data_IF_737160522659
#
_entry.id   IF_737160522659
#
_cell.length_a   1.000
_cell.length_b   1.000
_cell.length_c   1.000
_cell.angle_alpha   90.00
_cell.angle_beta   90.00
_cell.angle_gamma   90.00
#
_symmetry.space_group_name_H-M   'P 1'
#
loop_
_entity.id
_entity.type
_entity.pdbx_description
1 polymer ?
#
# COMPACT_ATOMS: atom_id res chain seq x y z
N UNK A 1 9.92 7.66 -11.87
CA UNK A 1 8.70 7.46 -10.47
C UNK A 1 8.66 6.10 -10.43
N UNK A 2 9.20 6.12 -8.71
CA UNK A 2 9.43 4.52 -8.12
C UNK A 2 8.25 3.55 -7.82
N UNK A 3 8.67 2.29 -8.32
CA UNK A 3 7.43 1.29 -7.84
C UNK A 3 7.03 0.42 -7.00
N UNK A 4 6.24 0.78 -6.14
CA UNK A 4 5.76 0.54 -5.14
C UNK A 4 3.98 0.85 -5.60
N UNK A 5 3.79 0.67 -7.36
CA UNK A 5 2.31 1.31 -7.91
C UNK A 5 1.96 -0.41 -7.90
N UNK A 6 0.58 -0.60 -7.42
CA UNK A 6 -0.34 -1.86 -7.36
C UNK A 6 -0.59 -0.86 -8.81
N UNK A 7 -0.50 -1.25 -9.71
CA UNK A 7 -1.64 -0.68 -10.90
C UNK A 7 -2.57 -0.56 -10.75
N UNK A 8 -3.57 0.58 -10.22
CA UNK A 8 -5.47 1.10 -11.00
C UNK A 8 -5.04 1.17 -11.88
N UNK A 9 -6.38 0.80 -13.06
CA UNK A 9 -6.47 1.80 -14.89
C UNK A 9 -7.60 2.59 -14.38
N UNK A 10 -7.40 3.47 -15.41
CA UNK A 10 -7.70 4.36 -16.29
C UNK A 10 -9.32 4.37 -16.37
N UNK A 11 -9.91 5.58 -16.50
CA UNK A 11 -11.54 5.86 -16.30
C UNK A 11 -12.23 6.64 -17.32
N UNK A 12 -11.78 6.31 -18.03
CA UNK A 12 -12.54 7.18 -19.53
C UNK A 12 -13.17 6.64 -20.02
N UNK A 13 -14.42 5.98 -20.35
CA UNK A 13 -15.43 5.61 -20.97
C UNK A 13 -16.95 5.21 -20.37
N UNK A 14 -16.96 5.64 -19.03
CA UNK A 14 -17.96 5.34 -18.07
C UNK A 14 -19.53 6.24 -18.18
N UNK A 15 -19.42 7.37 -18.80
CA UNK A 15 -20.39 8.37 -18.77
C UNK A 15 -21.46 8.11 -20.03
N UNK A 16 -21.13 6.61 -21.22
CA UNK A 16 -22.56 6.76 -21.84
C UNK A 16 -23.10 5.78 -22.04
N UNK A 17 -23.67 4.69 -20.88
CA UNK A 17 -24.15 3.63 -20.50
C UNK A 17 -25.14 3.74 -19.22
N UNK A 18 -25.21 5.42 -18.46
CA UNK A 18 -26.35 5.36 -17.68
C UNK A 18 -27.84 5.73 -17.90
N UNK A 19 -28.39 5.66 -18.95
CA UNK A 19 -29.95 5.52 -19.48
C UNK A 19 -30.17 4.43 -19.60
N UNK A 20 -30.53 3.15 -18.95
CA UNK A 20 -31.60 1.92 -19.11
C UNK A 20 -31.22 1.43 -17.64
N UNK A 21 -32.01 1.60 -16.24
CA UNK A 21 -32.45 0.31 -15.51
C UNK A 21 -32.80 1.11 -14.12
N UNK A 22 -34.10 1.36 -14.21
CA UNK A 22 -34.80 1.84 -13.24
C UNK A 22 -36.20 0.67 -13.39
N UNK A 23 -35.95 -0.28 -12.71
CA UNK A 23 -37.57 -0.85 -12.51
C UNK A 23 -37.67 -2.28 -12.12
N UNK A 24 -38.73 -2.11 -10.95
CA UNK A 24 -38.91 -3.68 -10.13
C UNK A 24 -38.10 -4.27 -8.84
N UNK A 25 -38.04 -3.69 -7.12
CA UNK A 25 -38.52 -4.19 -6.25
C UNK A 25 -40.06 -5.76 -6.35
N UNK A 26 -40.03 -6.13 -4.97
CA UNK A 26 -39.48 -6.45 -3.96
C UNK A 26 -39.87 -8.02 -3.41
N UNK A 27 -39.10 -8.11 -2.38
CA UNK A 27 -39.59 -9.00 -1.05
C UNK A 27 -39.08 -10.51 -0.85
N UNK A 28 -38.98 -10.85 0.62
CA UNK A 28 -39.44 -10.45 1.77
C UNK A 28 -39.01 -12.07 2.78
N UNK A 29 -39.07 -11.73 4.11
CA UNK A 29 -38.80 -12.89 4.97
C UNK A 29 -37.04 -13.35 5.65
N UNK A 30 -37.94 -13.57 7.25
CA UNK A 30 -37.20 -13.43 8.02
C UNK A 30 -37.24 -14.42 9.52
N UNK A 31 -35.79 -14.70 10.34
CA UNK A 31 -35.90 -14.82 11.71
C UNK A 31 -36.21 -16.43 12.13
N UNK A 32 -35.62 -16.82 12.79
CA UNK A 32 -35.10 -17.58 13.85
C UNK A 32 -34.21 -18.90 13.43
N UNK A 33 -33.93 -19.52 14.79
CA UNK A 33 -33.07 -19.28 15.98
C UNK A 33 -31.98 -20.02 16.54
N UNK A 34 -31.02 -19.37 16.83
CA UNK A 34 -30.79 -19.18 18.58
C UNK A 34 -30.77 -21.10 18.90
N UNK A 35 -29.34 -21.08 19.24
CA UNK A 35 -28.85 -22.11 20.98
C UNK A 35 -27.22 -22.47 20.42
N UNK A 36 -26.35 -21.92 21.51
CA UNK A 36 -25.42 -22.82 22.16
C UNK A 36 -24.81 -21.60 23.33
N UNK A 37 -24.70 -22.66 24.86
CA UNK A 37 -24.78 -22.05 25.97
C UNK A 37 -23.28 -21.71 26.28
N UNK A 38 -22.71 -20.60 26.35
CA UNK A 38 -22.07 -20.59 27.81
C UNK A 38 -20.85 -21.50 27.90
N UNK A 39 -19.26 -20.72 27.91
CA UNK A 39 -18.25 -20.59 28.87
C UNK A 39 -17.44 -19.30 28.28
N UNK A 40 -17.61 -18.35 29.67
CA UNK A 40 -16.07 -17.35 30.07
C UNK A 40 -17.06 -16.27 31.08
N UNK A 41 -17.73 -16.87 32.40
CA UNK A 41 -17.11 -15.54 33.41
C UNK A 41 -16.02 -15.76 33.92
N UNK A 42 -15.03 -14.62 33.70
CA UNK A 42 -14.23 -14.22 34.62
C UNK A 42 -13.62 -13.23 34.15
N UNK A 43 -14.15 -12.22 33.99
CA UNK A 43 -13.79 -10.61 34.07
C UNK A 43 -14.73 -9.96 33.17
N UNK A 44 -15.58 -9.43 34.28
CA UNK A 44 -17.05 -8.81 33.71
C UNK A 44 -17.68 -7.85 35.23
N UNK A 45 -16.63 -7.23 35.77
CA UNK A 45 -17.01 -6.32 37.14
C UNK A 45 -16.03 -4.72 36.36
N UNK A 46 -16.40 -4.03 36.19
CA UNK A 46 -16.02 -2.21 35.45
C UNK A 46 -16.29 -2.65 33.93
N UNK A 47 -17.12 -2.97 33.33
CA UNK A 47 -17.83 -2.10 32.06
C UNK A 47 -18.23 -1.01 32.16
N UNK A 48 -18.00 0.04 31.94
CA UNK A 48 -19.08 1.34 31.93
C UNK A 48 -20.07 1.10 31.32
N UNK A 49 -21.40 1.56 32.09
CA UNK A 49 -22.55 1.07 31.30
C UNK A 49 -22.63 2.06 29.89
N UNK A 50 -22.52 1.75 28.94
CA UNK A 50 -22.62 2.28 27.70
C UNK A 50 -23.81 2.82 27.20
N UNK A 51 -24.55 3.93 28.09
CA UNK A 51 -25.83 4.76 27.84
C UNK A 51 -25.16 6.17 27.46
N UNK A 52 -24.57 6.71 26.63
CA UNK A 52 -24.19 8.08 26.26
C UNK A 52 -24.26 8.14 24.58
N UNK A 53 -25.12 8.11 24.13
CA UNK A 53 -25.22 8.33 22.78
C UNK A 53 -24.98 10.15 22.39
N UNK A 54 -24.49 10.51 23.33
CA UNK A 54 -24.60 12.43 22.95
C UNK A 54 -23.42 13.04 22.98
N UNK A 55 -22.38 12.21 23.50
CA UNK A 55 -21.04 13.29 23.89
C UNK A 55 -19.83 13.12 22.68
N UNK A 56 -20.10 11.95 21.88
CA UNK A 56 -19.63 12.38 20.44
C UNK A 56 -19.51 13.58 19.85
N UNK A 57 -20.00 14.57 19.49
CA UNK A 57 -20.43 15.52 18.56
C UNK A 57 -19.22 17.19 19.22
N UNK A 58 -18.27 17.04 20.07
CA UNK A 58 -17.75 18.10 20.55
C UNK A 58 -16.20 17.83 20.77
N UNK A 59 -15.28 18.59 20.07
CA UNK A 59 -13.64 18.22 20.32
C UNK A 59 -13.42 18.40 22.46
N UNK A 60 -12.49 17.18 22.71
CA UNK A 60 -11.96 17.70 24.25
C UNK A 60 -10.56 17.15 23.52
N UNK A 61 -9.70 18.10 24.63
CA UNK A 61 -8.58 18.14 24.88
C UNK A 61 -8.03 16.70 25.20
N UNK A 62 -8.51 15.84 26.37
CA UNK A 62 -8.33 14.69 26.65
C UNK A 62 -8.56 13.30 25.82
N UNK A 63 -9.67 13.47 25.00
CA UNK A 63 -10.07 12.79 23.89
C UNK A 63 -8.97 13.09 22.63
N UNK A 64 -8.40 14.22 22.53
CA UNK A 64 -7.55 14.73 21.24
C UNK A 64 -5.94 13.77 21.76
N UNK A 65 -5.65 14.38 23.11
CA UNK A 65 -4.61 13.63 23.47
C UNK A 65 -4.32 12.35 23.63
N UNK A 66 -5.40 11.82 23.81
CA UNK A 66 -5.51 10.22 23.82
C UNK A 66 -5.64 9.53 22.90
N UNK A 67 -6.21 10.00 21.68
CA UNK A 67 -6.38 9.43 20.43
C UNK A 67 -4.72 9.60 19.91
N UNK A 68 -3.79 10.67 20.20
CA UNK A 68 -2.74 11.13 19.69
C UNK A 68 -2.05 10.04 19.99
N UNK A 69 -1.97 9.54 21.27
CA UNK A 69 -1.13 8.49 22.17
C UNK A 69 -1.32 7.07 22.04
N UNK A 70 -2.59 6.74 21.58
CA UNK A 70 -2.98 5.44 21.37
C UNK A 70 -2.82 5.17 19.47
N UNK A 71 -2.73 6.40 19.05
CA UNK A 71 -1.97 6.74 17.37
C UNK A 71 -3.26 6.52 17.02
N UNK A 72 -4.24 6.43 17.36
CA UNK A 72 -5.89 6.02 16.40
C UNK A 72 -5.86 7.98 15.91
N UNK A 73 -6.76 7.34 14.67
CA UNK A 73 -6.85 8.63 14.14
C UNK A 73 -8.25 9.66 14.79
N UNK A 74 -7.84 10.68 15.14
CA UNK A 74 -8.88 11.61 15.17
C UNK A 74 -8.85 12.97 14.17
N UNK A 75 -10.75 12.27 13.99
CA UNK A 75 -11.22 13.47 13.24
C UNK A 75 -11.48 14.94 14.10
N UNK A 76 -10.98 15.76 13.67
CA UNK A 76 -11.18 17.30 14.84
C UNK A 76 -12.24 17.98 13.97
N UNK A 77 -13.32 17.08 15.04
CA UNK A 77 -14.56 17.72 14.77
C UNK A 77 -15.13 19.22 14.88
N UNK A 78 -13.87 20.26 15.44
CA UNK A 78 -14.04 21.25 15.59
C UNK A 78 -13.44 22.19 14.50
N UNK A 79 -12.40 21.92 13.26
CA UNK A 79 -11.78 22.51 12.65
C UNK A 79 -12.61 22.40 11.44
N UNK A 80 -13.77 22.92 11.34
CA UNK A 80 -14.47 22.99 10.24
C UNK A 80 -14.68 24.23 9.34
N UNK A 81 -14.66 23.75 7.73
CA UNK A 81 -14.67 24.52 6.56
C UNK A 81 -15.66 24.79 6.10
N UNK A 82 -15.91 26.09 5.65
CA UNK A 82 -16.87 26.25 4.65
C UNK A 82 -17.23 25.98 3.18
N UNK A 83 -18.58 25.80 2.87
CA UNK A 83 -18.02 25.12 1.27
C UNK A 83 -17.60 26.10 0.36
N UNK A 84 -16.44 25.28 -0.46
CA UNK A 84 -15.88 25.74 -1.56
C UNK A 84 -14.30 26.69 -0.93
N UNK A 85 -14.58 26.50 0.59
CA UNK A 85 -13.49 27.65 1.48
C UNK A 85 -12.52 26.60 2.31
N UNK A 86 -11.33 27.07 2.13
CA UNK A 86 -9.73 26.91 3.25
C UNK A 86 -9.63 27.97 3.85
N UNK A 87 -10.27 28.69 4.26
CA UNK A 87 -10.31 29.65 5.71
C UNK A 87 -11.04 29.02 7.18
N UNK A 88 -10.19 29.20 7.91
CA UNK A 88 -10.83 28.63 9.28
C UNK A 88 -12.07 29.32 9.90
N UNK A 89 -12.52 28.81 10.54
CA UNK A 89 -14.36 29.69 11.16
C UNK A 89 -13.57 30.18 12.46
N UNK A 90 -13.82 31.22 13.05
CA UNK A 90 -13.76 31.60 14.47
C UNK A 90 -14.20 30.13 15.33
N UNK A 91 -13.11 30.29 16.79
CA UNK A 91 -13.36 29.73 17.51
C UNK A 91 -12.39 27.98 17.33
N UNK A 92 -11.65 28.51 15.96
CA UNK A 92 -10.76 27.17 16.05
C UNK A 92 -9.13 26.99 16.71
N UNK A 93 -9.43 28.89 17.54
CA UNK A 93 -7.52 29.20 18.23
C UNK A 93 -7.35 28.29 19.26
N UNK A 94 -8.58 28.33 19.82
CA UNK A 94 -8.27 27.47 21.32
C UNK A 94 -8.13 25.55 21.16
N UNK A 95 -8.06 25.62 19.87
CA UNK A 95 -8.06 24.05 19.51
C UNK A 95 -6.44 23.75 18.94
N UNK A 96 -6.65 24.73 18.16
CA UNK A 96 -4.84 24.78 17.68
C UNK A 96 -3.90 25.27 18.39
N UNK A 97 -4.21 25.79 19.46
CA UNK A 97 -3.41 25.87 20.88
C UNK A 97 -3.03 25.01 21.48
N UNK A 98 -3.97 24.43 21.85
CA UNK A 98 -4.10 22.64 22.27
C UNK A 98 -3.34 21.92 21.48
N UNK A 99 -3.63 21.58 20.49
CA UNK A 99 -2.39 20.54 19.32
C UNK A 99 -1.46 21.45 19.68
N UNK A 100 -0.31 22.89 18.70
CA UNK A 100 0.54 23.14 19.69
C UNK A 100 1.16 22.68 20.81
N UNK A 101 0.51 22.79 21.91
CA UNK A 101 0.64 22.28 23.31
C UNK A 101 1.31 21.13 23.30
N UNK A 102 0.49 20.30 22.96
CA UNK A 102 0.95 18.75 22.88
C UNK A 102 2.21 18.68 21.91
N UNK A 103 2.32 19.27 20.65
CA UNK A 103 3.22 18.62 19.90
C UNK A 103 4.81 19.51 20.54
N UNK A 104 4.59 20.44 21.49
CA UNK A 104 5.35 20.77 22.23
C UNK A 104 6.08 20.21 23.65
N UNK A 105 5.27 19.84 24.25
CA UNK A 105 5.18 18.55 25.14
C UNK A 105 5.68 17.32 24.38
N UNK A 106 5.54 16.71 23.49
CA UNK A 106 5.97 15.97 22.92
C UNK A 106 7.00 16.00 21.55
N UNK A 107 7.76 16.17 21.48
CA UNK A 107 9.17 16.80 20.86
C UNK A 107 9.23 15.69 19.58
N UNK A 108 9.36 14.27 19.69
CA UNK A 108 9.11 13.35 18.66
C UNK A 108 8.21 12.77 17.99
N UNK A 109 7.11 13.48 18.02
CA UNK A 109 5.69 13.62 17.63
C UNK A 109 5.50 14.11 16.37
N UNK A 110 5.45 13.76 15.54
CA UNK A 110 4.97 14.44 14.06
C UNK A 110 3.05 14.31 13.67
N UNK A 111 2.49 15.07 12.75
CA UNK A 111 1.16 14.96 12.43
C UNK A 111 1.26 14.73 11.22
N UNK A 112 0.48 14.15 10.28
CA UNK A 112 -0.32 14.66 9.23
C UNK A 112 -1.50 14.73 9.13
N UNK A 113 -1.61 16.18 8.72
CA UNK A 113 -2.65 16.74 8.30
C UNK A 113 -3.89 16.47 7.16
N UNK A 114 -4.51 15.84 7.22
CA UNK A 114 -5.45 15.57 6.27
C UNK A 114 -7.04 15.82 5.90
N UNK A 115 -6.67 16.84 4.63
CA UNK A 115 -8.41 17.85 4.55
C UNK A 115 -9.08 16.68 3.47
N UNK A 116 -10.38 17.06 3.83
CA UNK A 116 -11.16 16.42 3.36
C UNK A 116 -12.47 17.42 2.94
N UNK A 117 -13.27 16.85 2.22
CA UNK A 117 -14.48 17.78 1.35
C UNK A 117 -15.77 16.40 1.52
N UNK A 118 -16.59 17.29 1.12
CA UNK A 118 -17.88 16.57 0.52
C UNK A 118 -17.92 16.66 -0.84
N UNK A 119 -18.67 15.55 -1.12
CA UNK A 119 -18.68 15.24 -3.04
C UNK A 119 -19.19 16.24 -3.78
N UNK A 120 -19.42 17.50 -3.04
CA UNK A 120 -20.33 18.61 -4.14
C UNK A 120 -18.78 19.45 -4.97
N UNK A 121 -19.39 18.95 -6.20
CA UNK A 121 -17.79 19.53 -6.90
C UNK A 121 -17.47 18.50 -8.14
N UNK A 122 -16.39 18.66 -8.59
CA UNK A 122 -14.97 17.97 -9.32
C UNK A 122 -14.58 17.34 -8.65
N UNK A 123 -13.60 15.99 -8.36
CA UNK A 123 -12.59 15.57 -7.66
C UNK A 123 -11.61 16.25 -7.42
N UNK A 124 -11.20 16.52 -8.53
CA UNK A 124 -9.87 17.57 -8.97
C UNK A 124 -9.73 18.73 -7.75
N UNK A 125 -11.03 19.58 -7.62
CA UNK A 125 -11.21 20.96 -7.48
C UNK A 125 -11.19 20.21 -5.69
N UNK A 126 -11.77 19.31 -5.32
CA UNK A 126 -11.97 18.70 -3.98
C UNK A 126 -10.78 18.39 -4.02
N UNK A 127 -9.66 17.89 -4.25
CA UNK A 127 -8.62 17.22 -3.85
C UNK A 127 -7.79 18.61 -3.81
N UNK A 128 -8.00 19.18 -4.37
CA UNK A 128 -6.85 20.91 -4.15
C UNK A 128 -7.77 21.66 -3.01
N UNK A 129 -8.77 21.78 -2.61
CA UNK A 129 -9.32 22.31 -1.73
C UNK A 129 -9.16 21.71 -0.63
N UNK A 130 -9.41 20.42 -0.32
CA UNK A 130 -8.76 19.36 0.61
C UNK A 130 -7.44 20.03 0.92
N UNK A 131 -6.05 20.34 0.08
CA UNK A 131 -5.06 20.46 0.19
C UNK A 131 -4.91 21.66 1.20
N UNK A 132 -5.48 22.32 0.31
CA UNK A 132 -5.49 23.82 0.89
C UNK A 132 -5.67 24.15 2.39
N UNK A 133 -6.79 22.94 2.90
CA UNK A 133 -7.46 22.95 4.17
C UNK A 133 -6.54 22.56 4.89
N UNK A 134 -6.09 21.53 4.69
CA UNK A 134 -4.98 21.18 5.54
C UNK A 134 -3.49 21.97 5.47
N UNK A 135 -3.07 22.87 4.47
CA UNK A 135 -2.33 23.41 4.60
C UNK A 135 -2.62 25.18 5.64
N UNK A 136 -3.96 25.44 5.36
CA UNK A 136 -3.97 26.54 6.29
C UNK A 136 -3.94 26.14 7.91
N UNK A 137 -4.13 24.54 8.06
CA UNK A 137 -4.46 24.35 9.87
C UNK A 137 -2.50 24.24 9.69
N UNK A 138 -1.83 23.78 8.88
CA UNK A 138 -0.30 23.40 8.97
C UNK A 138 0.39 24.82 9.44
N UNK A 139 -0.44 25.82 8.32
CA UNK A 139 0.37 27.62 8.74
C UNK A 139 -0.16 27.92 10.07
N UNK A 140 -1.49 27.76 10.86
CA UNK A 140 -1.74 27.70 12.10
C UNK A 140 -1.10 27.33 13.07
N UNK A 141 -0.55 26.14 12.90
CA UNK A 141 0.50 25.53 13.69
C UNK A 141 2.05 25.74 13.81
N UNK A 142 2.19 26.18 12.30
CA UNK A 142 3.56 27.00 12.47
C UNK A 142 3.82 28.53 13.16
N UNK A 143 2.77 28.96 13.06
CA UNK A 143 2.37 30.49 13.75
C UNK A 143 2.23 30.47 15.18
N UNK A 144 1.85 28.85 15.40
CA UNK A 144 1.96 28.73 17.07
C UNK A 144 3.47 28.00 17.89
N UNK A 145 4.77 28.25 16.49
CA UNK A 145 6.06 27.59 16.72
C UNK A 145 6.10 26.35 16.76
N UNK A 146 5.15 25.61 16.00
CA UNK A 146 5.32 24.26 16.09
C UNK A 146 5.92 23.95 14.71
N UNK A 147 7.58 23.40 14.93
CA UNK A 147 8.23 23.31 13.38
C UNK A 147 7.82 22.36 12.44
N UNK A 148 7.94 23.10 11.07
CA UNK A 148 6.98 22.46 9.65
C UNK A 148 7.38 21.58 9.56
N UNK A 149 8.36 21.13 9.95
CA UNK A 149 9.55 19.71 9.56
C UNK A 149 8.50 18.64 10.23
N UNK A 150 7.48 18.98 11.44
CA UNK A 150 7.31 17.73 12.57
C UNK A 150 5.31 17.68 11.78
N UNK A 151 5.27 18.71 10.49
CA UNK A 151 3.82 18.60 10.11
C UNK A 151 3.70 18.32 8.47
N UNK A 152 2.78 17.12 8.14
CA UNK A 152 3.02 16.64 6.70
C UNK A 152 1.37 17.11 6.30
N UNK A 153 0.78 18.08 5.26
CA UNK A 153 -0.21 18.06 4.85
C UNK A 153 -0.48 17.28 3.70
N UNK A 154 -1.92 17.00 3.55
CA UNK A 154 -2.38 16.19 2.55
C UNK A 154 -3.98 16.43 2.08
N UNK A 155 -4.21 16.13 0.95
CA UNK A 155 -5.76 16.18 0.64
C UNK A 155 -6.16 15.17 0.57
N UNK A 156 -7.36 14.47 1.04
CA UNK A 156 -8.13 13.11 0.70
C UNK A 156 -9.47 13.45 -0.51
N UNK A 157 -9.29 14.97 -0.87
CA UNK A 157 -10.79 15.21 -1.46
C UNK A 157 -12.21 14.42 -0.79
N UNK A 158 -12.64 14.03 -2.27
CA UNK A 158 -14.30 13.83 -1.24
C UNK A 158 -14.14 11.80 -1.31
N UNK A 159 -13.14 11.12 -1.35
CA UNK A 159 -13.00 10.04 -1.43
C UNK A 159 -12.86 9.45 -0.27
N UNK A 160 -13.25 9.64 0.88
CA UNK A 160 -13.24 9.08 2.13
C UNK A 160 -14.17 9.68 2.98
N UNK A 161 -15.32 9.54 2.58
CA UNK A 161 -16.80 10.71 3.75
C UNK A 161 -16.62 9.08 4.73
N UNK A 162 -17.11 10.09 6.17
CA UNK A 162 -17.78 9.56 6.75
C UNK A 162 -18.88 9.30 6.71
N UNK A 163 -20.08 9.78 6.42
CA UNK A 163 -21.63 10.29 6.77
C UNK A 163 -21.77 10.34 4.93
N UNK A 164 -23.22 10.25 5.25
CA UNK A 164 -23.63 10.65 3.66
C UNK A 164 -23.80 11.86 2.54
N UNK A 165 -23.19 11.74 1.59
CA UNK A 165 -23.19 13.11 1.12
C UNK A 165 -24.57 13.56 0.09
N UNK A 166 -25.83 12.56 0.74
CA UNK A 166 -26.70 13.47 0.44
C UNK A 166 -27.70 14.50 1.35
N UNK A 167 -27.30 14.20 2.81
CA UNK A 167 -27.76 14.89 3.77
C UNK A 167 -26.90 16.39 3.92
N UNK A 168 -27.15 18.03 4.10
CA UNK A 168 -26.51 19.11 4.72
C UNK A 168 -25.79 18.62 6.18
N UNK A 169 -25.70 17.89 6.87
CA UNK A 169 -25.19 17.00 7.63
C UNK A 169 -24.34 16.36 7.49
N UNK A 170 -24.76 15.54 6.54
CA UNK A 170 -23.29 14.42 6.29
C UNK A 170 -22.42 15.08 5.59
N UNK A 171 -22.42 15.79 4.80
CA UNK A 171 -21.71 16.90 4.15
C UNK A 171 -20.95 17.51 4.70
N UNK A 172 -21.78 18.63 5.76
CA UNK A 172 -21.13 18.98 6.61
C UNK A 172 -19.80 18.03 7.53
N UNK A 173 -20.14 17.22 8.18
CA UNK A 173 -19.47 15.87 8.77
C UNK A 173 -18.51 15.54 7.80
N UNK A 174 -18.54 15.40 6.29
CA UNK A 174 -17.41 15.19 5.51
C UNK A 174 -16.39 16.55 4.87
N UNK A 175 -16.46 17.45 5.39
CA UNK A 175 -15.66 18.59 5.52
C UNK A 175 -15.02 18.76 6.72
N UNK A 176 -13.77 17.70 7.00
CA UNK A 176 -13.18 18.33 8.10
C UNK A 176 -11.40 18.14 7.45
N UNK A 177 -11.28 18.08 8.95
CA UNK A 177 -9.41 18.13 8.78
C UNK A 177 -9.45 16.78 9.64
N UNK A 178 -8.32 15.63 9.79
CA UNK A 178 -8.07 14.48 10.68
C UNK A 178 -6.91 15.02 10.82
N UNK A 179 -6.01 14.54 12.08
CA UNK A 179 -4.87 14.60 12.66
C UNK A 179 -4.56 13.32 12.79
N UNK A 180 -3.60 12.67 12.13
CA UNK A 180 -2.67 11.24 12.23
C UNK A 180 -1.24 11.69 12.94
N UNK A 181 -1.11 10.85 13.83
CA UNK A 181 -0.12 10.97 14.55
C UNK A 181 0.93 9.99 13.44
N UNK A 182 2.20 10.67 13.23
CA UNK A 182 3.46 9.40 12.68
C UNK A 182 4.42 9.52 13.28
N UNK A 183 4.94 8.25 13.01
CA UNK A 183 6.36 7.65 13.95
C UNK A 183 7.14 7.96 12.36
N UNK A 184 8.46 8.04 12.78
CA UNK A 184 9.67 8.37 12.09
C UNK A 184 10.79 7.56 12.84
N UNK A 185 10.53 6.07 12.90
CA UNK A 185 11.51 5.44 13.28
C UNK A 185 12.81 5.59 12.41
N UNK A 186 13.62 5.79 13.70
CA UNK A 186 15.09 6.24 12.59
C UNK A 186 15.71 4.81 12.40
N UNK A 187 15.97 3.67 13.51
CA UNK A 187 15.98 2.68 13.57
C UNK A 187 15.57 1.54 12.31
N UNK A 188 14.11 1.92 11.81
CA UNK A 188 13.49 0.93 10.85
C UNK A 188 14.40 1.44 9.50
N UNK A 189 14.24 2.86 9.37
CA UNK A 189 15.23 3.54 8.21
C UNK A 189 16.91 2.65 7.99
N UNK A 190 17.28 2.65 8.84
CA UNK A 190 18.23 2.41 9.33
C UNK A 190 18.89 0.80 8.62
N UNK A 191 17.66 0.27 9.46
CA UNK A 191 17.49 -1.13 9.26
C UNK A 191 16.88 -1.37 7.94
N UNK A 192 16.21 -0.72 7.07
CA UNK A 192 16.18 -1.42 5.70
C UNK A 192 17.42 -0.89 4.95
N UNK A 193 17.80 0.20 4.91
CA UNK A 193 18.70 0.80 4.50
C UNK A 193 19.72 -0.23 4.58
N UNK A 194 20.61 -0.82 5.13
CA UNK A 194 21.22 -1.70 5.72
C UNK A 194 21.08 -2.85 4.86
N UNK A 195 19.95 -3.49 4.52
CA UNK A 195 19.35 -4.22 3.89
C UNK A 195 19.92 -4.17 2.69
N UNK A 196 18.74 -2.82 1.95
CA UNK A 196 19.28 -2.84 0.48
C UNK A 196 20.58 -2.42 0.29
N UNK A 197 21.65 -1.24 1.05
CA UNK A 197 23.19 -1.73 1.22
C UNK A 197 23.95 -3.04 0.74
N UNK A 198 23.31 -3.98 1.57
CA UNK A 198 24.19 -5.03 1.24
C UNK A 198 23.14 -6.29 0.14
N UNK A 199 22.55 -5.82 -0.31
CA UNK A 199 21.76 -6.55 -1.50
C UNK A 199 22.37 -5.30 -2.61
N UNK A 200 22.48 -4.52 -2.54
CA UNK A 200 23.18 -3.91 -3.75
C UNK A 200 24.88 -3.87 -4.30
N UNK A 201 25.37 -4.57 -2.77
CA UNK A 201 26.79 -4.81 -2.92
C UNK A 201 27.00 -6.41 -3.42
N UNK A 202 25.91 -7.33 -3.66
CA UNK A 202 25.90 -8.47 -4.00
C UNK A 202 26.09 -8.29 -5.52
N UNK A 203 27.12 -9.07 -6.27
CA UNK A 203 27.07 -8.96 -7.88
C UNK A 203 26.37 -10.25 -8.32
N UNK A 204 26.29 -11.36 -7.21
CA UNK A 204 25.34 -12.58 -7.56
C UNK A 204 24.04 -12.83 -6.08
N UNK A 205 23.07 -13.03 -6.32
CA UNK A 205 22.18 -13.11 -5.81
C UNK A 205 21.51 -14.82 -6.06
N UNK A 206 20.77 -15.54 -5.10
CA UNK A 206 19.80 -16.19 -5.56
C UNK A 206 19.26 -17.12 -4.31
N UNK A 207 18.25 -16.93 -4.58
CA UNK A 207 16.47 -17.25 -4.08
C UNK A 207 15.21 -18.29 -4.25
N UNK A 208 14.73 -18.58 -3.56
CA UNK A 208 13.38 -19.09 -4.23
C UNK A 208 12.11 -18.21 -3.36
N UNK A 209 11.27 -18.49 -3.74
CA UNK A 209 9.83 -17.54 -2.99
C UNK A 209 8.41 -18.64 -2.85
N UNK A 210 7.53 -17.88 -1.77
CA UNK A 210 6.61 -18.23 -1.83
C UNK A 210 5.82 -16.76 -1.87
N UNK A 211 4.83 -16.58 -2.80
CA UNK A 211 3.84 -15.52 -2.89
C UNK A 211 2.55 -15.66 -3.16
N UNK A 212 2.13 -14.50 -2.21
CA UNK A 212 -0.01 -14.75 -2.62
C UNK A 212 -0.26 -13.37 -2.56
N UNK A 213 -1.20 -13.45 -3.94
CA UNK A 213 -2.09 -12.06 -4.51
C UNK A 213 -3.49 -12.34 -4.16
N UNK A 214 -3.42 -11.41 -2.86
CA UNK A 214 -5.13 -11.36 -2.96
C UNK A 214 -5.81 -10.16 -4.31
N UNK A 215 -6.89 -10.86 -4.26
CA UNK A 215 -7.90 -10.22 -5.06
C UNK A 215 -9.17 -10.05 -4.32
N UNK A 216 -10.32 -9.00 -4.22
CA UNK A 216 -11.15 -8.57 -3.63
C UNK A 216 -12.26 -8.77 -4.84
N UNK A 217 -13.31 -9.46 -4.53
CA UNK A 217 -14.70 -9.68 -5.28
C UNK A 217 -15.42 -8.17 -4.93
N UNK A 218 -16.40 -8.08 -6.46
CA UNK A 218 -17.58 -7.43 -6.08
C UNK A 218 -18.22 -7.45 -4.62
N UNK A 219 -18.68 -8.64 -4.41
CA UNK A 219 -19.00 -9.20 -3.25
C UNK A 219 -18.16 -8.94 -1.97
N UNK A 220 -17.14 -8.09 -1.68
CA UNK A 220 -15.76 -8.22 -0.63
C UNK A 220 -15.31 -8.89 -0.45
N UNK A 221 -15.43 -10.32 -1.35
CA UNK A 221 -14.76 -11.40 -0.65
C UNK A 221 -13.18 -11.19 -1.12
N UNK A 222 -12.20 -11.92 -0.41
CA UNK A 222 -10.59 -11.92 -0.44
C UNK A 222 -10.38 -13.13 -1.09
N UNK A 223 -10.08 -13.23 -2.05
CA UNK A 223 -9.26 -14.52 -2.70
C UNK A 223 -7.97 -14.72 -3.02
N UNK A 224 -6.91 -15.65 -2.54
CA UNK A 224 -5.52 -15.91 -2.35
C UNK A 224 -5.15 -16.82 -3.75
N UNK A 225 -4.59 -16.61 -4.26
CA UNK A 225 -4.11 -16.75 -5.66
C UNK A 225 -1.84 -17.03 -5.30
N UNK A 226 -1.91 -18.17 -5.24
CA UNK A 226 -1.03 -18.69 -4.56
C UNK A 226 0.34 -18.86 -5.60
N UNK A 227 1.64 -18.18 -6.08
CA UNK A 227 2.58 -18.92 -6.70
C UNK A 227 3.62 -18.99 -6.16
N UNK A 228 4.93 -19.68 -6.11
CA UNK A 228 6.41 -19.90 -5.82
C UNK A 228 7.44 -19.92 -7.01
N UNK A 229 8.57 -19.32 -6.79
CA UNK A 229 9.67 -19.68 -7.74
C UNK A 229 10.97 -19.44 -7.39
N UNK A 230 11.74 -19.16 -8.17
CA UNK A 230 13.34 -18.75 -8.08
C UNK A 230 13.48 -18.11 -8.88
N UNK A 231 14.59 -17.33 -8.19
CA UNK A 231 15.40 -15.72 -8.91
C UNK A 231 17.17 -16.10 -8.77
N UNK A 232 17.58 -15.52 -9.51
CA UNK A 232 18.44 -15.67 -9.73
C UNK A 232 19.09 -14.62 -10.47
N UNK A 233 19.54 -13.46 -9.77
CA UNK A 233 20.27 -12.15 -10.18
C UNK A 233 21.68 -12.32 -10.22
N UNK A 234 22.23 -12.46 -11.64
CA UNK A 234 24.26 -11.69 -11.71
C UNK A 234 24.36 -10.09 -11.84
N UNK A 235 24.83 -9.23 -11.17
CA UNK A 235 24.96 -8.08 -11.92
C UNK A 235 25.93 -7.90 -12.33
N UNK A 236 26.12 -7.05 -13.37
CA UNK A 236 24.94 -6.02 -13.63
C UNK A 236 23.52 -6.31 -14.18
N UNK A 237 23.43 -7.24 -15.13
CA UNK A 237 22.43 -7.27 -16.21
C UNK A 237 21.54 -8.52 -16.71
N UNK A 238 22.25 -9.81 -15.66
CA UNK A 238 21.52 -11.00 -15.66
C UNK A 238 20.72 -11.32 -14.71
N UNK A 239 19.36 -11.76 -15.44
CA UNK A 239 18.21 -12.39 -14.13
C UNK A 239 17.82 -13.71 -15.01
N UNK A 240 17.50 -14.44 -14.44
CA UNK A 240 16.81 -15.60 -14.13
C UNK A 240 15.36 -15.78 -13.22
N UNK A 241 14.49 -15.83 -13.62
CA UNK A 241 13.60 -15.75 -12.48
C UNK A 241 12.02 -17.47 -13.54
N UNK A 242 11.86 -17.63 -12.37
CA UNK A 242 10.78 -18.68 -12.56
C UNK A 242 9.41 -18.55 -11.91
N UNK A 243 8.48 -18.28 -12.31
CA UNK A 243 7.38 -18.63 -11.24
C UNK A 243 6.16 -19.59 -11.68
N UNK A 244 5.86 -20.38 -10.73
CA UNK A 244 4.68 -21.45 -11.01
C UNK A 244 3.29 -21.25 -10.05
N UNK A 245 2.11 -21.54 -10.37
CA UNK A 245 0.96 -20.86 -10.16
C UNK A 245 -0.35 -22.08 -10.33
N UNK A 246 -1.18 -21.44 -9.68
CA UNK A 246 -2.31 -22.38 -10.02
C UNK A 246 -2.75 -22.32 -12.04
N UNK A 247 -2.74 -21.04 -12.41
CA UNK A 247 -2.79 -20.66 -13.81
C UNK A 247 -1.58 -19.95 -14.55
N UNK A 248 -0.66 -20.21 -13.65
CA UNK A 248 0.93 -19.03 -14.85
C UNK A 248 2.00 -20.29 -14.07
N UNK A 249 2.73 -20.31 -15.76
CA UNK A 249 4.13 -21.12 -15.20
C UNK A 249 5.18 -20.01 -16.66
N UNK A 250 5.69 -19.61 -15.49
CA UNK A 250 6.24 -18.36 -16.57
C UNK A 250 7.85 -18.21 -16.17
N UNK A 251 8.86 -18.19 -17.58
CA UNK A 251 9.67 -17.73 -17.06
C UNK A 251 10.72 -16.78 -17.64
N UNK A 252 11.75 -15.96 -16.89
CA UNK A 252 12.21 -14.87 -17.19
C UNK A 252 13.66 -14.89 -17.37
N UNK A 253 14.42 -14.69 -18.70
CA UNK A 253 15.97 -14.96 -18.80
C UNK A 253 16.01 -13.32 -19.34
N UNK A 254 16.96 -12.78 -18.63
CA UNK A 254 17.74 -11.57 -19.61
C UNK A 254 19.40 -11.58 -19.24
N UNK A 255 19.62 -11.33 -20.50
CA UNK A 255 21.21 -11.78 -20.94
C UNK A 255 22.32 -10.62 -20.45
N UNK A 256 21.59 -9.22 -20.49
CA UNK A 256 21.82 -7.92 -20.52
C UNK A 256 21.64 -7.05 -21.77
N UNK A 257 20.94 -7.69 -23.10
CA UNK A 257 20.45 -7.13 -23.94
C UNK A 257 19.46 -7.44 -24.54
N UNK A 258 18.73 -8.92 -24.33
CA UNK A 258 17.26 -8.85 -24.49
C UNK A 258 16.72 -9.82 -23.37
N UNK A 259 15.34 -9.55 -23.34
CA UNK A 259 14.52 -10.31 -22.01
C UNK A 259 13.73 -11.23 -23.12
N UNK A 260 13.72 -12.30 -22.46
CA UNK A 260 13.24 -13.47 -22.83
C UNK A 260 11.47 -13.89 -21.83
N UNK A 261 11.06 -13.63 -22.07
CA UNK A 261 9.28 -14.46 -21.55
C UNK A 261 8.89 -15.55 -21.89
N UNK A 262 8.87 -16.72 -21.14
CA UNK A 262 8.23 -17.97 -21.93
C UNK A 262 7.16 -18.34 -21.00
N UNK A 263 5.89 -18.45 -21.06
CA UNK A 263 4.77 -18.92 -20.99
C UNK A 263 4.85 -20.39 -21.02
N UNK A 264 5.47 -20.96 -19.99
CA UNK A 264 5.84 -22.72 -19.87
C UNK A 264 4.27 -23.43 -20.19
N UNK A 265 3.22 -23.16 -19.60
CA UNK A 265 1.87 -23.86 -19.93
C UNK A 265 1.28 -23.34 -21.02
N UNK A 266 1.44 -22.36 -21.46
CA UNK A 266 1.25 -21.54 -22.93
C UNK A 266 2.00 -22.45 -24.36
N UNK A 267 3.19 -23.07 -24.13
CA UNK A 267 4.02 -23.04 -25.06
C UNK A 267 4.13 -21.76 -26.21
N UNK A 268 4.15 -20.65 -25.18
CA UNK A 268 4.70 -19.50 -25.92
C UNK A 268 6.09 -18.77 -25.30
N UNK A 269 6.65 -17.97 -26.08
CA UNK A 269 7.66 -16.57 -25.59
C UNK A 269 7.47 -15.63 -26.14
N UNK A 270 8.41 -14.36 -26.02
CA UNK A 270 8.58 -13.78 -26.36
C UNK A 270 9.89 -13.14 -26.63
N UNK A 271 10.60 -12.30 -27.42
CA UNK A 271 11.84 -11.72 -26.55
C UNK A 271 11.89 -9.90 -27.08
N UNK A 272 12.38 -9.24 -25.95
CA UNK A 272 12.39 -7.60 -26.32
C UNK A 272 13.56 -7.35 -25.76
N UNK A 273 14.43 -6.66 -26.76
CA UNK A 273 15.73 -6.21 -27.24
C UNK A 273 15.57 -4.55 -25.91
N UNK A 274 16.41 -5.05 -24.83
CA UNK A 274 16.47 -3.84 -23.96
C UNK A 274 17.71 -3.90 -23.52
N UNK A 275 18.52 -2.95 -24.07
CA UNK A 275 20.14 -3.23 -23.56
C UNK A 275 20.58 -2.52 -22.42
N UNK A 276 21.26 -3.19 -21.49
CA UNK A 276 21.27 -2.44 -20.16
C UNK A 276 21.57 -3.28 -19.36
N UNK A 277 21.58 -2.44 -17.87
CA UNK A 277 21.06 -3.32 -16.62
C UNK A 277 19.97 -3.64 -16.18
N UNK A 278 20.11 -4.70 -14.91
CA UNK A 278 18.85 -5.10 -14.38
C UNK A 278 17.62 -4.11 -13.73
N UNK A 279 19.01 -3.01 -13.20
CA UNK A 279 17.99 -1.72 -12.79
C UNK A 279 16.87 -0.98 -13.97
N UNK A 280 17.93 -1.48 -15.39
CA UNK A 280 16.91 -0.73 -16.69
C UNK A 280 15.52 -1.51 -17.16
N UNK A 281 16.06 -3.11 -16.86
CA UNK A 281 15.35 -3.72 -17.17
C UNK A 281 13.86 -3.75 -16.31
N UNK A 282 14.22 -3.49 -14.99
CA UNK A 282 12.80 -3.34 -14.42
C UNK A 282 12.33 -1.91 -15.01
N UNK A 283 13.09 -0.29 -14.74
CA UNK A 283 12.59 0.57 -15.30
C UNK A 283 11.34 0.75 -16.72
N UNK A 284 12.49 -0.22 -17.57
CA UNK A 284 11.76 -0.26 -18.63
C UNK A 284 10.58 -0.96 -18.72
N UNK A 285 10.45 -2.35 -18.27
CA UNK A 285 9.05 -2.76 -18.34
C UNK A 285 7.74 -2.12 -17.26
N UNK A 286 8.48 -1.60 -16.17
CA UNK A 286 7.43 -0.80 -15.67
C UNK A 286 6.65 0.34 -16.67
N UNK A 287 7.30 1.09 -16.89
CA UNK A 287 7.70 2.55 -17.33
C UNK A 287 7.04 2.38 -18.80
N UNK A 288 7.43 1.87 -19.99
CA UNK A 288 7.66 1.38 -21.38
C UNK A 288 6.20 0.38 -21.77
N UNK A 289 6.24 -1.21 -20.83
CA UNK A 289 5.39 -1.88 -21.19
C UNK A 289 4.44 -2.07 -20.32
N UNK A 290 4.28 -1.25 -19.00
CA UNK A 290 3.29 -1.43 -18.26
C UNK A 290 3.24 -2.57 -17.44
N UNK A 291 4.20 -3.16 -17.04
CA UNK A 291 4.41 -4.38 -16.60
C UNK A 291 5.23 -4.51 -15.13
N UNK A 292 4.66 -3.45 -13.95
CA UNK A 292 5.31 -3.61 -12.80
C UNK A 292 5.42 -4.32 -12.33
N UNK A 293 6.29 -5.21 -11.71
CA UNK A 293 6.80 -6.79 -10.94
C UNK A 293 6.85 -5.71 -9.69
N UNK A 294 5.97 -6.55 -8.86
CA UNK A 294 5.67 -6.98 -7.45
C UNK A 294 7.26 -7.54 -6.97
N UNK A 295 7.72 -6.53 -6.29
CA UNK A 295 8.99 -7.19 -5.14
C UNK A 295 10.20 -6.69 -5.96
N UNK A 296 10.04 -6.50 -7.62
CA UNK A 296 11.47 -6.15 -8.44
C UNK A 296 12.30 -4.71 -7.46
N UNK A 297 11.69 -4.01 -7.04
CA UNK A 297 12.55 -2.85 -6.38
C UNK A 297 13.48 -3.87 -5.28
N UNK A 298 13.28 -4.64 -4.62
CA UNK A 298 14.32 -5.12 -3.75
C UNK A 298 15.53 -5.69 -4.83
N UNK A 299 15.15 -5.93 -6.03
CA UNK A 299 16.69 -6.36 -6.63
C UNK A 299 17.47 -4.91 -7.60
N UNK A 300 16.55 -3.85 -7.30
CA UNK A 300 17.65 -2.80 -7.79
C UNK A 300 18.70 -2.21 -6.79
N UNK A 301 19.79 -1.89 -7.52
CA UNK A 301 21.10 -1.29 -6.95
C UNK A 301 20.47 -0.17 -6.25
N UNK A 302 19.55 0.39 -6.37
CA UNK A 302 19.20 2.16 -5.21
C UNK A 302 18.08 1.48 -4.01
N UNK A 303 17.65 0.05 -4.23
CA UNK A 303 16.45 -0.22 -3.72
C UNK A 303 15.83 0.13 -2.24
N UNK A 304 16.39 1.25 -1.50
CA UNK A 304 16.41 1.79 -0.51
C UNK A 304 15.12 2.97 -0.54
N UNK A 305 16.26 3.58 -2.05
CA UNK A 305 15.14 5.08 -2.69
C UNK A 305 14.09 4.81 -3.16
N UNK A 306 14.20 3.60 -4.12
CA UNK A 306 12.74 2.94 -4.43
C UNK A 306 11.42 2.84 -3.27
N UNK A 307 11.93 2.07 -2.41
CA UNK A 307 11.37 1.73 -0.91
C UNK A 307 10.97 2.68 -0.20
N UNK A 308 11.64 3.59 -0.25
CA UNK A 308 11.43 5.00 0.59
C UNK A 308 10.79 5.75 -0.39
N UNK A 309 10.67 6.35 -1.48
CA UNK A 309 9.93 6.99 -1.87
C UNK A 309 8.14 6.93 -1.60
N UNK A 310 8.18 8.36 -0.80
CA UNK A 310 6.36 7.97 -0.80
C UNK A 310 6.05 8.02 0.77
N UNK A 311 7.28 7.50 0.84
CA UNK A 311 6.73 7.16 2.76
C UNK A 311 6.71 8.22 3.60
N UNK A 312 5.99 8.28 4.37
CA UNK A 312 5.34 9.12 5.35
C UNK A 312 5.08 8.49 7.00
N UNK A 313 5.40 7.49 7.27
CA UNK A 313 4.98 7.11 8.27
C UNK A 313 5.89 6.00 8.52
N UNK A 314 7.06 5.59 9.13
CA UNK A 314 7.97 4.52 9.46
C UNK A 314 7.93 4.01 11.13
N UNK A 315 8.25 2.32 11.23
CA UNK A 315 7.85 1.84 12.74
C UNK A 315 8.90 0.25 12.54
N UNK A 316 9.64 0.92 13.65
CA UNK A 316 10.20 -0.84 14.27
C UNK A 316 9.26 -1.64 14.64
N UNK A 317 8.84 -2.06 14.47
CA UNK A 317 7.68 -3.28 15.41
C UNK A 317 8.85 -4.61 16.20
N UNK A 318 9.92 -3.99 16.17
CA UNK A 318 10.75 -5.59 16.93
C UNK A 318 11.24 -6.56 15.81
N UNK A 319 11.44 -7.91 16.91
CA UNK A 319 12.21 -8.91 15.92
C UNK A 319 10.52 -10.00 16.00
N UNK A 320 10.73 -10.89 14.57
CA UNK A 320 9.74 -12.18 14.24
C UNK A 320 10.84 -12.53 13.80
N UNK A 321 10.50 -14.21 13.43
CA UNK A 321 10.76 -15.36 13.09
C UNK A 321 9.98 -15.93 12.05
N UNK A 322 11.26 -15.63 10.72
CA UNK A 322 10.47 -16.12 9.57
C UNK A 322 11.43 -17.69 9.20
N UNK A 323 10.93 -18.49 9.18
CA UNK A 323 11.39 -19.96 8.30
C UNK A 323 12.70 -19.99 9.56
N UNK A 324 12.42 -19.86 10.39
CA UNK A 324 13.50 -20.36 11.69
C UNK A 324 14.38 -19.19 11.82
N UNK A 325 15.06 -18.05 10.90
CA UNK A 325 15.45 -16.79 10.84
C UNK A 325 14.85 -15.84 11.26
N UNK A 326 15.39 -15.63 12.24
CA UNK A 326 15.10 -14.14 13.11
C UNK A 326 15.39 -12.71 12.41
N UNK A 327 14.11 -12.08 12.10
CA UNK A 327 14.23 -10.95 11.18
C UNK A 327 13.19 -9.73 12.14
N UNK A 328 13.97 -8.43 11.80
CA UNK A 328 13.38 -7.48 12.59
C UNK A 328 12.05 -6.72 11.55
N UNK A 329 11.26 -6.84 12.29
CA UNK A 329 9.95 -6.50 11.81
C UNK A 329 9.61 -5.13 11.53
N UNK A 330 9.81 -4.19 10.04
CA UNK A 330 9.42 -3.29 9.87
C UNK A 330 8.36 -3.24 9.08
N UNK A 331 7.74 -1.95 9.56
CA UNK A 331 6.29 -1.39 8.56
C UNK A 331 6.57 0.36 8.27
N UNK A 332 5.72 0.56 7.05
CA UNK A 332 5.94 1.44 6.36
C UNK A 332 5.21 2.16 5.53
N UNK A 333 4.56 3.76 5.36
CA UNK A 333 3.57 3.69 5.05
C UNK A 333 3.47 4.67 3.86
N UNK A 334 2.43 4.70 2.72
CA UNK A 334 2.17 5.25 1.23
C UNK A 334 1.07 6.21 1.73
N UNK A 335 1.01 7.20 0.51
CA UNK A 335 -0.74 7.29 0.61
C UNK A 335 -1.30 6.00 -0.28
N UNK A 336 -0.95 5.05 -0.85
CA UNK A 336 -1.61 4.15 -1.70
C UNK A 336 -1.09 3.06 -0.71
N UNK A 337 -0.33 2.53 -0.60
CA UNK A 337 -0.01 1.44 -0.24
C UNK A 337 0.44 1.36 1.40
N UNK A 338 0.19 0.50 1.92
CA UNK A 338 0.96 0.00 3.20
C UNK A 338 1.84 -1.31 2.94
N UNK A 339 3.30 -0.76 3.24
CA UNK A 339 4.35 -2.29 3.34
C UNK A 339 4.79 -2.60 4.50
N UNK A 340 5.02 -3.94 4.39
CA UNK A 340 5.29 -4.41 6.00
C UNK A 340 7.23 -5.24 4.93
N UNK A 341 7.97 -5.69 6.07
CA UNK A 341 9.71 -6.14 5.58
C UNK A 341 9.99 -6.74 6.53
N UNK A 342 10.25 -7.88 6.69
CA UNK A 342 10.95 -8.65 7.59
C UNK A 342 12.36 -8.51 7.30
N UNK A 343 13.60 -8.21 7.83
CA UNK A 343 15.07 -8.00 7.46
C UNK A 343 16.11 -8.97 8.36
N UNK A 344 16.33 -10.15 7.90
CA UNK A 344 17.55 -10.48 8.21
C UNK A 344 18.33 -10.36 8.86
N UNK A 345 18.33 -10.38 10.67
CA UNK A 345 19.04 -9.81 11.34
C UNK A 345 20.89 -10.65 11.35
N UNK A 346 22.00 -9.47 11.32
CA UNK A 346 23.25 -10.14 11.78
C UNK A 346 24.17 -9.50 10.56
N UNK A 347 25.06 -10.44 9.87
CA UNK A 347 26.06 -9.65 8.94
C UNK A 347 25.15 -10.03 7.45
N UNK A 348 24.20 -11.04 7.09
CA UNK A 348 23.67 -10.99 6.15
C UNK A 348 22.08 -10.44 6.24
N UNK A 349 22.04 -8.96 6.04
CA UNK A 349 20.51 -8.42 6.50
C UNK A 349 19.80 -8.82 4.63
N UNK A 350 19.44 -10.00 4.58
CA UNK A 350 18.45 -9.54 3.26
C UNK A 350 16.68 -9.70 3.71
N UNK A 351 15.82 -9.51 2.58
CA UNK A 351 14.47 -9.42 3.26
C UNK A 351 14.14 -10.98 3.50
N UNK A 352 13.38 -11.28 4.06
CA UNK A 352 12.90 -13.01 4.89
C UNK A 352 11.48 -12.42 4.21
N UNK A 353 10.78 -11.60 4.22
CA UNK A 353 9.27 -11.49 3.87
C UNK A 353 9.06 -9.80 3.55
N UNK A 354 8.24 -9.75 2.44
CA UNK A 354 7.44 -8.66 2.15
C UNK A 354 6.38 -8.85 1.84
N UNK A 355 5.44 -7.57 2.43
CA UNK A 355 3.73 -7.43 2.02
C UNK A 355 3.72 -6.19 2.00
N UNK A 356 2.84 -6.54 0.97
CA UNK A 356 1.88 -4.80 0.62
C UNK A 356 0.35 -4.94 0.87
N UNK A 357 -0.24 -4.13 1.23
CA UNK A 357 -1.29 -3.66 1.17
C UNK A 357 -1.75 -2.45 1.04
N UNK A 358 -2.70 -2.45 -0.12
CA UNK A 358 -3.33 -1.62 -1.09
C UNK A 358 -4.43 -0.92 0.14
N UNK A 359 -3.92 0.76 0.08
CA UNK A 359 -4.99 1.38 0.67
C UNK A 359 -6.09 2.02 0.70
N UNK A 360 -6.60 1.85 -0.77
CA UNK A 360 -7.21 2.35 -2.18
C UNK A 360 -8.03 1.31 -2.57
N UNK A 361 -8.19 0.39 -2.49
CA UNK A 361 -9.05 -1.26 -2.63
C UNK A 361 -9.70 -1.02 -1.42
N UNK A 362 -11.47 -1.53 -1.68
CA UNK A 362 -11.93 -2.00 -0.32
C UNK A 362 -11.50 -3.40 -0.04
N UNK A 363 -11.52 -3.18 1.39
CA UNK A 363 -11.33 -4.49 2.16
C UNK A 363 -9.74 -4.68 2.15
N UNK A 364 -8.83 -3.76 1.60
CA UNK A 364 -7.10 -4.22 1.69
C UNK A 364 -6.45 -5.38 1.49
N UNK A 365 -6.48 -5.57 -0.23
CA UNK A 365 -6.12 -6.44 -0.71
C UNK A 365 -3.99 -6.55 -0.36
N UNK A 366 -4.00 -7.38 -0.05
CA UNK A 366 -2.42 -7.52 -0.01
C UNK A 366 -1.97 -8.38 -1.13
N UNK A 367 -0.55 -7.92 -1.40
CA UNK A 367 0.32 -9.17 -2.15
C UNK A 367 1.84 -9.32 -0.87
N UNK A 368 2.12 -10.44 -1.26
CA UNK A 368 3.15 -10.90 -0.30
C UNK A 368 4.09 -11.99 -0.98
N UNK A 369 5.54 -12.10 -0.47
CA UNK A 369 6.43 -12.25 -0.79
C UNK A 369 7.59 -12.87 0.47
N UNK A 370 6.94 -14.30 0.61
CA UNK A 370 8.17 -14.60 1.50
C UNK A 370 9.74 -15.99 0.63
N UNK A 371 10.96 -15.14 1.00
CA UNK A 371 11.69 -15.58 1.04
C UNK A 371 12.29 -16.92 1.39
N UNK A 372 13.33 -17.26 0.64
CA UNK A 372 13.86 -19.24 1.01
C UNK A 372 14.75 -19.38 0.62
N UNK A 373 16.15 -20.23 1.34
CA UNK A 373 17.11 -20.60 0.65
C UNK A 373 18.14 -19.48 0.30
N UNK A 374 18.17 -18.35 0.83
CA UNK A 374 18.52 -16.78 0.22
C UNK A 374 20.27 -17.30 -0.02
N UNK A 375 20.66 -16.63 -0.93
CA UNK A 375 22.30 -16.97 -1.07
C UNK A 375 22.66 -15.32 -1.74
N UNK A 376 23.82 -15.76 -1.43
CA UNK A 376 24.41 -14.47 -2.59
C UNK A 376 26.47 -14.52 -2.48
N UNK A 377 26.83 -13.47 -3.77
CA UNK A 377 28.35 -14.23 -3.62
C UNK A 377 28.36 -15.16 -4.09
N UNK A 378 29.61 -15.72 -3.80
CA UNK A 378 30.47 -16.87 -4.45
C UNK A 378 29.89 -18.21 -3.93
N UNK A 379 28.92 -18.13 -2.92
CA UNK A 379 28.05 -19.39 -2.61
C UNK A 379 27.13 -19.79 -3.38
N UNK A 380 27.35 -19.03 -5.23
CA UNK A 380 26.07 -19.20 -6.44
C UNK A 380 27.27 -20.10 -7.19
N UNK A 381 26.55 -21.14 -8.05
CA UNK A 381 27.38 -21.23 -9.20
C UNK A 381 26.69 -20.74 -10.28
N UNK A 382 27.44 -20.57 -11.37
CA UNK A 382 27.12 -19.59 -12.61
C UNK A 382 25.93 -20.39 -13.40
N UNK A 383 24.80 -19.79 -13.38
CA UNK A 383 23.60 -20.12 -14.25
C UNK A 383 23.65 -19.88 -15.81
N UNK A 384 22.82 -20.48 -16.94
CA UNK A 384 22.98 -20.36 -17.78
C UNK A 384 21.73 -19.78 -18.07
N UNK A 385 21.94 -18.03 -18.64
CA UNK A 385 21.23 -17.32 -18.94
C UNK A 385 20.71 -17.05 -20.20
N UNK A 386 21.04 -18.50 -21.05
CA UNK A 386 20.87 -18.07 -22.64
C UNK A 386 19.47 -18.49 -22.41
N UNK A 387 18.76 -18.19 -23.50
CA UNK A 387 16.89 -18.96 -23.99
C UNK A 387 17.36 -19.76 -24.81
N UNK A 388 16.53 -21.27 -23.77
CA UNK A 388 17.15 -22.43 -25.13
C UNK A 388 15.65 -22.83 -25.44
N UNK A 389 14.72 -23.18 -26.76
CA UNK A 389 13.56 -23.37 -26.75
C UNK A 389 13.50 -25.09 -27.04
N UNK A 390 13.46 -25.75 -26.29
CA UNK A 390 13.27 -27.34 -26.32
C UNK A 390 12.16 -27.74 -27.03
N UNK A 391 10.95 -27.26 -26.27
CA UNK A 391 9.77 -27.14 -26.67
C UNK A 391 9.32 -27.35 -28.40
N UNK A 392 10.03 -26.12 -28.87
CA UNK A 392 9.01 -25.88 -29.65
C UNK A 392 8.13 -24.61 -29.80
N UNK A 393 8.47 -24.30 -28.71
CA UNK A 393 7.45 -22.74 -28.33
C UNK A 393 7.09 -21.70 -29.54
N UNK A 394 5.77 -21.49 -29.67
CA UNK A 394 5.63 -20.24 -30.24
C UNK A 394 6.51 -18.65 -30.08
N UNK A 395 7.13 -18.00 -30.85
CA UNK A 395 7.62 -16.79 -30.62
C UNK A 395 5.98 -15.85 -31.01
N UNK A 396 5.75 -15.52 -29.75
CA UNK A 396 4.58 -14.00 -30.31
C UNK A 396 4.92 -13.14 -29.59
N UNK A 397 3.96 -11.47 -29.91
CA UNK A 397 4.59 -10.18 -29.34
C UNK A 397 4.09 -10.31 -27.87
N UNK A 398 4.85 -9.56 -27.10
CA UNK A 398 4.49 -9.29 -25.96
C UNK A 398 2.86 -9.07 -25.50
N UNK A 399 2.21 -7.75 -26.29
CA UNK A 399 1.28 -8.06 -26.10
C UNK A 399 0.14 -9.27 -26.14
N UNK A 400 0.56 -10.23 -26.70
CA UNK A 400 -0.42 -11.53 -26.94
C UNK A 400 0.03 -11.96 -25.48
N UNK A 401 0.91 -12.27 -24.98
CA UNK A 401 1.39 -13.09 -23.72
C UNK A 401 1.05 -12.11 -23.00
N UNK A 402 0.96 -10.73 -22.63
CA UNK A 402 1.11 -9.86 -21.34
C UNK A 402 -0.26 -10.53 -20.29
N UNK A 403 -1.47 -10.34 -21.40
CA UNK A 403 -2.54 -10.30 -20.85
C UNK A 403 -2.82 -11.80 -19.86
N UNK A 404 -1.80 -13.16 -20.24
CA UNK A 404 -2.18 -14.54 -19.68
C UNK A 404 -0.88 -14.60 -19.09
N UNK A 405 -0.13 -13.87 -18.58
CA UNK A 405 1.69 -13.83 -17.74
C UNK A 405 0.95 -13.06 -16.31
N UNK A 406 -0.21 -13.51 -16.38
CA UNK A 406 -0.64 -12.85 -14.49
C UNK A 406 -0.86 -13.87 -13.80
N UNK A 407 -0.78 -13.67 -12.45
CA UNK A 407 -1.26 -14.56 -11.76
C UNK A 407 -2.65 -14.68 -11.50
N UNK A 408 -3.75 -13.68 -12.32
CA UNK A 408 -4.83 -13.99 -12.46
C UNK A 408 -5.38 -14.28 -13.77
N UNK A 409 -6.28 -15.62 -13.69
CA UNK A 409 -6.54 -16.22 -14.55
C UNK A 409 -7.94 -15.50 -15.22
N UNK A 410 -7.96 -15.50 -17.24
CA UNK A 410 -8.60 -15.07 -18.01
C UNK A 410 -10.29 -15.00 -17.30
N UNK A 411 -10.52 -15.77 -16.80
CA UNK A 411 -11.72 -15.55 -16.00
C UNK A 411 -12.24 -14.43 -15.02
N UNK A 412 -11.53 -13.76 -14.15
CA UNK A 412 -11.08 -12.96 -13.96
C UNK A 412 -11.00 -11.49 -14.47
N UNK A 413 -12.23 -11.11 -14.82
CA UNK A 413 -12.51 -9.33 -15.29
C UNK A 413 -12.40 -8.93 -13.84
N UNK A 414 -10.99 -7.68 -14.12
CA UNK A 414 -11.43 -6.62 -13.25
C UNK A 414 -12.71 -5.70 -13.42
N UNK A 415 -13.12 -5.46 -12.40
CA UNK A 415 -14.24 -5.15 -12.05
C UNK A 415 -14.47 -3.48 -12.59
N UNK A 416 -14.91 -2.52 -12.68
CA UNK A 416 -14.57 -1.11 -12.51
C UNK A 416 -14.50 -0.52 -11.05
N UNK A 417 -13.60 -0.50 -10.36
CA UNK A 417 -13.87 0.00 -9.01
C UNK A 417 -14.24 0.75 -8.37
N UNK A 418 -14.95 0.71 -7.79
CA UNK A 418 -15.83 1.39 -6.55
C UNK A 418 -14.70 2.68 -5.96
#
# INVERSE_FOLDING_TARGET
>A
MFSTHIQMLDRREYDKARRKLSENTPGHGGIARQIFLTVAFVVAANAPSWSQEDDAKHYSKEAMQQALQTRDQYDVYGLRFGVGKSTLQPGAETLLDDIATALKNFPDWSLRIVGHTDASGNAETNERLSLERANAIKAALVERGVNTDRLLAAGAGQTRPIASNETAEGKALNRRVELVRLTDSAEAKKLLKGMSDYLAAQKTISFAYDANLQVVTNSEQKLGLASSGTVILSRPDKVHATRSGGFVETEALFDGKTLTLSGKNLNKYTQVDIPGTVDHLIDELKDKYGLPLPAADLLMTNSYDELMQGVYDSKDLGSGVINGAECDSLAFRKDEVDFQIWVAQGAQPYPCRLVISSRTVKGGPEYSVQVRDWKSGDEIMPDDFDFKNPTNAEKVNIKDIQSNLGDLPGNFVRGDGK
#
